data_IF_565148410515
#
_entry.id   IF_565148410515
#
_cell.length_a   1.000
_cell.length_b   1.000
_cell.length_c   1.000
_cell.angle_alpha   90.00
_cell.angle_beta   90.00
_cell.angle_gamma   90.00
#
_symmetry.space_group_name_H-M   'P 1'
#
loop_
_entity.id
_entity.type
_entity.pdbx_description
1 polymer ?
#
# COMPACT_ATOMS: atom_id res chain seq x y z
N UNK A 1 -38.58 21.61 20.30
CA UNK A 1 -37.81 21.26 18.91
C UNK A 1 -37.90 19.99 18.13
N UNK A 2 -39.10 19.95 17.40
CA UNK A 2 -39.29 18.39 16.54
C UNK A 2 -38.09 18.30 15.92
N UNK A 3 -36.77 17.38 16.24
CA UNK A 3 -35.56 16.72 15.76
C UNK A 3 -36.13 16.44 14.16
N UNK A 4 -35.92 16.17 13.03
CA UNK A 4 -36.35 15.68 12.01
C UNK A 4 -35.85 14.12 12.17
N UNK A 5 -36.75 13.38 11.33
CA UNK A 5 -37.10 11.49 11.29
C UNK A 5 -35.39 11.14 11.40
N UNK A 6 -34.80 11.40 10.96
CA UNK A 6 -33.05 11.06 10.48
C UNK A 6 -32.75 10.68 11.88
N UNK A 7 -32.95 10.46 12.50
CA UNK A 7 -32.02 10.71 14.58
C UNK A 7 -31.69 8.73 14.71
N UNK A 8 -32.01 8.45 13.59
CA UNK A 8 -31.90 6.73 13.52
C UNK A 8 -30.48 6.27 12.85
N UNK A 9 -30.09 7.29 11.65
CA UNK A 9 -28.62 7.02 11.12
C UNK A 9 -28.09 7.50 11.82
N UNK A 10 -26.85 6.99 12.13
CA UNK A 10 -25.60 6.98 12.49
C UNK A 10 -24.42 7.21 11.17
N UNK A 11 -22.87 8.23 11.57
CA UNK A 11 -21.97 8.15 11.02
C UNK A 11 -21.82 6.34 9.95
N UNK A 12 -22.05 5.54 10.72
CA UNK A 12 -21.58 4.39 10.76
C UNK A 12 -22.63 3.59 8.99
N UNK A 13 -23.80 4.37 9.41
CA UNK A 13 -24.42 4.19 8.04
C UNK A 13 -23.58 4.58 6.51
N UNK A 14 -23.42 5.42 6.51
CA UNK A 14 -22.79 6.11 5.33
C UNK A 14 -21.51 5.57 5.17
N UNK A 15 -20.84 5.45 6.04
CA UNK A 15 -19.38 4.60 5.88
C UNK A 15 -19.52 3.49 5.34
N UNK A 16 -20.55 2.60 5.65
CA UNK A 16 -21.73 1.08 5.35
C UNK A 16 -21.62 1.02 3.47
N UNK A 17 -22.41 2.65 3.17
CA UNK A 17 -22.83 2.49 2.49
C UNK A 17 -21.13 3.06 1.08
N UNK A 18 -20.50 3.79 1.62
CA UNK A 18 -19.04 4.00 0.73
C UNK A 18 -18.69 2.95 0.58
N UNK A 19 -18.30 2.06 1.53
CA UNK A 19 -17.48 0.61 1.40
C UNK A 19 -17.99 -0.44 0.39
N UNK A 20 -19.50 -0.38 0.39
CA UNK A 20 -20.54 -1.48 -0.52
C UNK A 20 -19.72 -0.43 -1.95
N UNK A 21 -20.16 0.36 -1.99
CA UNK A 21 -20.00 1.19 -3.67
C UNK A 21 -18.62 0.45 -3.94
N UNK A 22 -17.32 0.93 -3.14
CA UNK A 22 -15.81 0.69 -3.01
C UNK A 22 -15.75 -0.84 -3.55
N UNK A 23 -16.21 -2.11 -2.75
CA UNK A 23 -16.23 -3.12 -2.94
C UNK A 23 -16.55 -4.12 -3.80
N UNK A 24 -17.79 -3.43 -4.15
CA UNK A 24 -18.83 -3.64 -5.32
C UNK A 24 -20.09 -4.82 -4.82
N UNK A 25 -19.63 -5.46 -3.71
CA UNK A 25 -20.40 -6.37 -3.29
C UNK A 25 -20.86 -6.58 -1.60
N UNK A 26 -22.38 -6.91 -1.26
CA UNK A 26 -22.38 -6.85 0.01
C UNK A 26 -21.52 -7.89 1.13
N UNK A 27 -20.81 -8.75 0.34
CA UNK A 27 -20.24 -10.09 0.88
C UNK A 27 -19.00 -9.51 1.25
N UNK A 28 -17.98 -9.04 -0.12
CA UNK A 28 -16.90 -8.44 0.29
C UNK A 28 -16.96 -7.54 0.93
N UNK A 29 -17.43 -6.69 1.23
CA UNK A 29 -18.09 -5.49 2.30
C UNK A 29 -18.20 -6.09 3.65
N UNK A 30 -18.88 -7.13 4.18
CA UNK A 30 -19.13 -7.60 5.14
C UNK A 30 -18.00 -8.23 5.42
N UNK A 31 -17.14 -9.02 4.95
CA UNK A 31 -15.88 -9.87 5.29
C UNK A 31 -14.58 -8.56 5.98
N UNK A 32 -14.41 -8.01 4.99
CA UNK A 32 -13.96 -6.19 5.21
C UNK A 32 -13.97 -5.41 7.17
N UNK A 33 -15.38 -5.55 7.18
CA UNK A 33 -15.80 -4.94 7.95
C UNK A 33 -15.74 -5.88 9.30
N UNK A 34 -15.67 -7.34 9.17
CA UNK A 34 -15.98 -8.04 10.45
C UNK A 34 -17.56 -8.27 10.85
N UNK A 35 -18.34 -8.34 9.82
CA UNK A 35 -19.96 -8.08 10.18
C UNK A 35 -20.18 -9.76 9.45
N UNK A 36 -21.55 -10.02 9.62
CA UNK A 36 -22.35 -10.84 9.01
C UNK A 36 -23.07 -9.73 7.73
N UNK A 37 -22.98 -10.60 6.93
CA UNK A 37 -23.80 -10.34 5.32
C UNK A 37 -25.43 -9.63 5.75
N UNK A 38 -25.83 -10.57 6.36
CA UNK A 38 -27.27 -9.75 6.37
C UNK A 38 -27.29 -8.40 7.67
N UNK A 39 -26.30 -8.30 8.61
CA UNK A 39 -26.43 -7.50 9.04
C UNK A 39 -25.89 -6.22 8.18
N UNK A 40 -24.55 -6.47 7.72
CA UNK A 40 -24.65 -5.09 6.87
C UNK A 40 -25.67 -4.85 5.85
N UNK A 41 -26.50 -5.68 4.84
CA UNK A 41 -27.44 -5.68 4.32
C UNK A 41 -28.91 -4.75 4.80
N UNK A 42 -28.99 -5.19 5.94
CA UNK A 42 -30.14 -4.40 7.16
C UNK A 42 -29.59 -2.84 7.14
N UNK A 43 -28.48 -2.43 7.51
CA UNK A 43 -28.17 -0.96 7.64
C UNK A 43 -28.15 -0.11 6.29
N UNK A 44 -27.62 -1.05 5.06
CA UNK A 44 -28.21 -0.27 4.15
C UNK A 44 -29.69 -0.16 3.53
N UNK A 45 -30.51 -1.24 3.99
CA UNK A 45 -31.98 -0.90 4.39
C UNK A 45 -32.69 -0.28 4.76
N UNK A 46 -32.08 -0.23 6.20
CA UNK A 46 -32.41 0.99 6.82
C UNK A 46 -31.91 2.70 6.31
N UNK A 47 -30.92 2.58 5.81
CA UNK A 47 -30.57 3.65 4.86
C UNK A 47 -31.41 4.16 4.16
N UNK A 48 -31.62 3.49 2.99
CA UNK A 48 -32.50 3.69 1.78
C UNK A 48 -34.06 4.12 2.58
N UNK A 49 -34.82 3.28 3.42
CA UNK A 49 -35.84 2.99 4.18
C UNK A 49 -36.27 5.00 5.02
N UNK A 50 -35.09 5.36 5.28
CA UNK A 50 -34.90 6.80 6.00
C UNK A 50 -34.85 7.75 4.96
N UNK A 51 -34.04 7.36 3.99
CA UNK A 51 -33.95 8.28 2.67
C UNK A 51 -35.21 8.22 1.54
N UNK A 52 -36.00 7.39 1.59
CA UNK A 52 -37.58 7.41 0.93
C UNK A 52 -37.02 6.57 -0.43
N UNK A 53 -35.57 6.20 -0.70
CA UNK A 53 -35.22 6.03 -2.35
C UNK A 53 -34.18 4.75 -2.21
N UNK A 54 -34.17 4.11 -3.19
CA UNK A 54 -33.13 2.85 -2.84
C UNK A 54 -32.00 3.45 -3.34
N UNK A 55 -31.15 3.31 -3.34
CA UNK A 55 -29.36 3.64 -3.75
C UNK A 55 -28.45 2.29 -4.64
N UNK A 56 -29.23 1.48 -3.91
CA UNK A 56 -28.58 0.28 -4.66
C UNK A 56 -29.19 -0.70 -5.73
N UNK A 57 -29.53 -0.91 -7.23
CA UNK A 57 -30.37 -2.02 -8.03
C UNK A 57 -29.20 -2.72 -8.61
N UNK A 58 -30.17 -4.13 -8.97
CA UNK A 58 -29.25 -5.43 -9.50
C UNK A 58 -29.60 -4.92 -11.11
N UNK A 59 -28.41 -5.11 -11.47
CA UNK A 59 -28.10 -5.44 -13.14
C UNK A 59 -27.13 -6.23 -13.24
N UNK A 60 -27.89 -7.51 -13.81
CA UNK A 60 -27.57 -8.58 -14.66
C UNK A 60 -26.93 -9.70 -13.50
N UNK A 61 -27.29 -9.30 -12.01
CA UNK A 61 -26.56 -9.93 -10.57
C UNK A 61 -25.87 -9.07 -10.29
N UNK A 62 -25.44 -8.41 -10.67
CA UNK A 62 -23.73 -7.18 -10.12
C UNK A 62 -25.09 -6.83 -9.57
N UNK A 63 -24.44 -5.64 -7.85
CA UNK A 63 -24.79 -4.79 -7.39
C UNK A 63 -24.44 -3.21 -8.46
N UNK A 64 -25.13 -2.27 -8.28
CA UNK A 64 -24.73 -0.70 -9.40
C UNK A 64 -25.42 -0.23 -8.37
N UNK A 65 -25.45 1.10 -8.38
CA UNK A 65 -25.91 2.35 -8.10
C UNK A 65 -26.88 2.60 -8.83
N UNK A 66 -27.92 3.09 -8.05
CA UNK A 66 -29.19 4.03 -8.56
C UNK A 66 -28.80 5.53 -9.21
N UNK A 67 -29.18 6.47 -9.63
CA UNK A 67 -29.16 7.69 -9.87
C UNK A 67 -28.99 8.22 -8.33
N UNK A 68 -29.94 8.15 -7.59
CA UNK A 68 -30.19 8.70 -6.31
C UNK A 68 -28.53 8.16 -5.41
N UNK A 69 -28.21 7.06 -5.88
CA UNK A 69 -27.35 5.99 -4.88
C UNK A 69 -25.94 7.45 -5.70
N UNK A 70 -26.11 7.24 -6.90
CA UNK A 70 -24.63 8.49 -7.47
C UNK A 70 -24.71 9.78 -6.64
N UNK A 71 -25.77 10.20 -6.78
CA UNK A 71 -25.48 11.61 -6.28
C UNK A 71 -25.71 11.15 -4.67
N UNK A 72 -25.92 10.49 -3.66
CA UNK A 72 -25.89 10.41 -2.26
C UNK A 72 -24.62 10.29 -2.13
N UNK A 73 -23.80 9.20 -2.86
CA UNK A 73 -22.04 9.51 -3.10
C UNK A 73 -21.39 10.22 -2.94
N UNK A 74 -21.84 11.14 -3.57
CA UNK A 74 -21.36 12.77 -4.28
C UNK A 74 -21.28 13.25 -2.61
N UNK A 75 -22.83 13.62 -2.68
CA UNK A 75 -22.84 14.02 -1.40
C UNK A 75 -22.48 13.49 0.33
N UNK A 76 -22.49 12.29 0.21
CA UNK A 76 -21.93 11.58 1.28
C UNK A 76 -20.23 11.74 1.61
N UNK A 77 -19.40 11.76 0.64
CA UNK A 77 -18.02 11.52 0.63
C UNK A 77 -17.75 13.40 0.95
N UNK A 78 -18.21 14.07 0.59
CA UNK A 78 -17.81 15.58 1.14
C UNK A 78 -18.37 16.08 2.34
N UNK A 79 -19.77 15.36 3.02
CA UNK A 79 -20.06 15.26 4.11
C UNK A 79 -19.55 14.61 4.91
N UNK A 80 -18.72 13.85 4.93
CA UNK A 80 -17.35 12.69 5.74
C UNK A 80 -16.25 12.99 5.90
N UNK A 81 -15.75 14.08 4.85
CA UNK A 81 -14.39 14.76 4.49
C UNK A 81 -14.82 16.27 5.61
N UNK A 82 -15.52 16.66 5.78
CA UNK A 82 -15.90 18.39 6.36
C UNK A 82 -16.37 17.61 8.29
N UNK A 83 -17.05 16.70 8.14
CA UNK A 83 -16.91 15.96 9.51
C UNK A 83 -15.23 15.70 10.17
N UNK A 84 -14.36 15.10 9.41
CA UNK A 84 -13.22 14.93 9.38
C UNK A 84 -12.04 15.89 9.78
N UNK A 85 -12.70 16.95 8.74
CA UNK A 85 -11.83 18.30 9.20
C UNK A 85 -12.35 19.25 10.07
N UNK A 86 -13.51 18.99 10.62
CA UNK A 86 -14.39 19.48 12.05
C UNK A 86 -13.71 18.69 12.95
N UNK A 87 -13.43 17.24 13.00
CA UNK A 87 -12.63 16.55 14.33
C UNK A 87 -11.21 17.42 14.40
N UNK A 88 -10.61 17.49 13.07
CA UNK A 88 -9.10 17.41 13.09
C UNK A 88 -9.27 19.40 13.76
N UNK A 89 -10.08 20.28 12.69
CA UNK A 89 -9.27 21.59 13.32
C UNK A 89 -10.08 21.97 15.20
N UNK A 90 -11.32 20.75 15.60
CA UNK A 90 -11.05 20.95 16.91
C UNK A 90 -9.80 20.55 17.80
N UNK A 91 -9.52 19.45 17.46
CA UNK A 91 -8.44 18.87 17.98
C UNK A 91 -7.32 19.42 17.37
N UNK A 92 -7.19 20.07 16.62
CA UNK A 92 -6.26 21.30 16.98
C UNK A 92 -5.84 22.55 17.85
N UNK A 93 -6.95 22.82 17.83
CA UNK A 93 -7.50 24.21 18.88
C UNK A 93 -8.15 24.00 20.35
N UNK A 94 -8.46 22.90 20.56
CA UNK A 94 -8.94 22.34 21.98
C UNK A 94 -8.45 21.01 22.77
N UNK A 95 -7.76 20.37 21.91
CA UNK A 95 -7.24 18.79 22.42
C UNK A 95 -6.02 19.31 23.46
N UNK A 96 -6.24 18.50 24.73
CA UNK A 96 -4.93 18.82 25.41
C UNK A 96 -4.06 17.79 25.22
N UNK A 97 -4.20 16.89 24.19
CA UNK A 97 -3.30 15.97 23.38
C UNK A 97 -2.18 16.29 22.19
N UNK A 98 -1.87 17.12 22.91
CA UNK A 98 -0.22 18.13 22.48
C UNK A 98 0.60 17.37 21.95
N UNK A 99 0.03 15.99 21.22
CA UNK A 99 1.26 15.03 20.57
C UNK A 99 0.48 15.40 19.21
N UNK A 100 2.19 16.08 18.46
CA UNK A 100 2.06 15.99 17.29
C UNK A 100 1.42 14.71 16.44
N UNK A 101 0.69 14.71 15.21
CA UNK A 101 0.40 13.33 14.65
C UNK A 101 1.50 12.60 14.30
N UNK A 102 1.97 11.53 14.03
CA UNK A 102 2.88 10.65 13.77
C UNK A 102 2.12 9.98 12.41
N UNK A 103 3.26 11.01 11.49
CA UNK A 103 2.95 10.83 9.80
C UNK A 103 4.09 9.24 9.54
N UNK A 104 3.62 8.46 9.05
CA UNK A 104 3.83 7.49 8.29
C UNK A 104 3.86 7.29 6.66
N UNK A 105 4.99 7.05 6.43
CA UNK A 105 5.00 6.26 4.71
C UNK A 105 5.83 4.45 4.57
N UNK A 106 4.62 4.58 3.73
CA UNK A 106 5.02 2.96 3.67
C UNK A 106 5.02 2.95 2.01
N UNK A 107 6.28 2.28 1.54
CA UNK A 107 6.85 2.19 0.33
C UNK A 107 5.37 1.28 -0.19
N UNK A 108 5.10 1.53 -1.89
CA UNK A 108 4.35 0.72 -2.97
C UNK A 108 5.38 -0.62 -3.17
N UNK A 109 4.59 -1.29 -3.91
CA UNK A 109 5.29 -3.08 -3.95
C UNK A 109 5.33 -3.34 -3.00
N UNK A 110 5.23 -3.62 -1.62
CA UNK A 110 5.60 -4.30 -0.76
C UNK A 110 4.01 -4.75 -0.47
N UNK A 111 3.78 -6.26 -0.20
CA UNK A 111 2.34 -6.22 -0.35
C UNK A 111 0.94 -5.75 0.66
N UNK A 112 0.29 -5.09 0.46
CA UNK A 112 -0.82 -4.19 0.84
C UNK A 112 -1.38 -4.94 2.13
N UNK A 113 -1.62 -6.30 1.89
CA UNK A 113 -1.87 -7.05 3.17
C UNK A 113 -1.13 -6.88 4.66
N UNK A 114 0.39 -6.74 4.15
CA UNK A 114 0.60 -7.11 5.39
C UNK A 114 0.94 -5.55 5.40
N UNK A 115 1.07 -4.37 5.08
CA UNK A 115 1.02 -2.92 5.50
C UNK A 115 -0.58 -2.68 5.78
N UNK A 116 -1.31 -3.34 6.12
CA UNK A 116 -2.40 -2.97 6.41
C UNK A 116 -2.21 -3.76 7.79
N UNK A 117 -1.57 -4.81 7.80
CA UNK A 117 -1.48 -5.40 9.28
C UNK A 117 -0.73 -5.17 9.99
N UNK A 118 0.10 -4.52 9.59
CA UNK A 118 1.69 -3.43 10.12
C UNK A 118 0.77 -2.42 10.92
N UNK A 119 0.03 -1.22 10.13
CA UNK A 119 -0.59 -0.59 10.58
C UNK A 119 -2.00 -0.76 11.62
N UNK A 120 -2.67 -2.04 11.49
CA UNK A 120 -4.01 -1.99 12.85
C UNK A 120 -3.54 -2.55 13.86
N UNK A 121 -1.67 -3.64 13.65
CA UNK A 121 -1.71 -4.26 15.09
C UNK A 121 -0.89 -2.58 15.71
N UNK A 122 0.18 -1.66 14.71
CA UNK A 122 0.10 -0.32 15.42
C UNK A 122 -0.36 0.83 15.98
N UNK A 123 -2.18 0.71 15.88
CA UNK A 123 -3.08 1.14 16.27
C UNK A 123 -3.56 0.77 17.63
N UNK A 124 -3.42 -0.44 17.65
CA UNK A 124 -3.92 -1.10 18.49
C UNK A 124 -2.77 -0.87 20.16
N UNK A 125 -1.97 -1.04 19.64
CA UNK A 125 -0.64 -0.76 20.65
C UNK A 125 -0.72 0.71 20.62
N UNK A 126 -1.21 2.12 20.13
CA UNK A 126 -1.02 3.64 20.17
C UNK A 126 -2.49 3.70 20.50
N UNK A 127 -3.05 3.81 20.80
CA UNK A 127 -5.18 3.92 20.60
C UNK A 127 -4.98 5.75 20.41
N UNK A 128 -4.52 6.40 21.19
CA UNK A 128 -4.38 7.36 21.54
C UNK A 128 -4.19 8.34 20.49
N UNK A 129 -3.21 8.13 19.65
CA UNK A 129 -2.73 8.90 18.82
C UNK A 129 -2.79 9.14 17.74
N UNK A 130 -2.63 10.51 16.81
CA UNK A 130 -3.19 10.61 15.72
C UNK A 130 -2.00 9.70 14.65
N UNK A 131 -2.53 8.52 14.04
CA UNK A 131 -1.70 8.18 13.27
C UNK A 131 -2.21 8.51 11.78
N UNK A 132 -1.20 9.52 10.98
CA UNK A 132 -1.71 9.43 9.42
C UNK A 132 -0.71 8.75 8.60
N UNK A 133 -1.17 7.84 7.94
CA UNK A 133 -0.90 6.69 7.05
C UNK A 133 -0.56 7.23 5.27
N UNK A 134 0.43 7.14 4.78
CA UNK A 134 0.34 7.40 3.47
C UNK A 134 1.73 5.96 2.74
N UNK A 135 0.77 5.51 2.04
CA UNK A 135 1.44 4.40 0.72
C UNK A 135 1.51 5.39 -0.56
N UNK A 136 2.74 5.04 -1.29
CA UNK A 136 3.74 5.76 -2.26
C UNK A 136 4.56 5.00 -2.89
N UNK A 137 5.36 5.73 -4.10
CA UNK A 137 6.51 4.82 -4.30
C UNK A 137 7.85 5.20 -3.10
N UNK A 138 8.83 4.69 -3.65
CA UNK A 138 9.77 4.76 -2.64
C UNK A 138 10.63 5.97 -2.60
N UNK A 139 10.43 6.61 -3.88
CA UNK A 139 11.10 7.68 -4.22
C UNK A 139 10.58 9.04 -3.73
N UNK A 140 8.91 9.24 -3.55
CA UNK A 140 8.74 10.20 -2.95
C UNK A 140 8.07 10.02 -1.56
N UNK A 141 8.15 8.89 -0.42
CA UNK A 141 8.18 8.36 0.29
C UNK A 141 9.44 8.90 1.59
N UNK A 142 10.70 8.78 0.61
CA UNK A 142 12.16 8.88 0.90
C UNK A 142 12.22 10.65 0.88
N UNK A 143 12.04 10.89 0.03
CA UNK A 143 12.09 12.94 0.03
C UNK A 143 10.78 13.10 1.19
N UNK A 144 9.95 12.91 1.01
CA UNK A 144 8.97 13.82 2.33
C UNK A 144 9.04 13.24 3.32
N UNK A 145 10.10 12.28 3.74
CA UNK A 145 10.70 12.02 4.87
C UNK A 145 11.78 13.20 5.63
N UNK A 146 12.90 13.37 3.70
CA UNK A 146 13.85 14.46 4.21
C UNK A 146 12.93 15.80 4.37
N UNK A 147 11.83 15.92 3.70
CA UNK A 147 11.21 17.25 4.47
C UNK A 147 10.48 17.65 5.20
N UNK A 148 10.43 16.62 6.37
CA UNK A 148 9.64 16.40 7.28
C UNK A 148 8.45 16.62 7.15
N UNK A 149 7.99 16.00 5.83
CA UNK A 149 6.43 15.86 5.83
C UNK A 149 6.05 14.74 6.31
N UNK A 150 7.06 13.66 6.01
CA UNK A 150 6.61 12.06 6.78
C UNK A 150 7.48 11.84 8.13
N UNK A 151 7.09 11.59 9.07
CA UNK A 151 7.59 11.31 10.90
C UNK A 151 8.72 10.25 10.85
N UNK A 152 8.25 8.71 9.84
CA UNK A 152 8.84 7.52 10.02
C UNK A 152 8.36 6.78 8.60
N UNK A 153 9.71 6.20 7.87
CA UNK A 153 9.12 5.28 6.70
C UNK A 153 9.83 4.10 7.17
N UNK A 154 8.96 2.75 6.05
CA UNK A 154 9.16 1.89 5.99
C UNK A 154 9.36 1.07 4.84
N UNK A 155 10.41 0.99 4.52
CA UNK A 155 10.42 0.88 2.79
C UNK A 155 12.08 -0.06 2.79
N UNK A 156 12.37 -0.51 1.66
CA UNK A 156 13.06 -1.02 0.76
C UNK A 156 14.11 0.51 0.45
N UNK A 157 15.38 0.52 1.58
CA UNK A 157 16.13 2.06 0.93
C UNK A 157 16.83 1.74 -0.05
N UNK A 158 16.38 1.90 -1.91
CA UNK A 158 17.15 1.48 -2.78
C UNK A 158 18.07 3.38 -2.73
N UNK A 159 17.12 4.17 -1.62
CA UNK A 159 17.26 5.59 -1.92
C UNK A 159 19.14 6.12 -1.21
N UNK A 160 19.37 4.72 -0.91
CA UNK A 160 20.58 4.94 0.95
C UNK A 160 20.33 6.04 1.97
N UNK A 161 19.32 5.42 2.18
CA UNK A 161 18.47 6.55 3.67
C UNK A 161 19.33 6.68 4.99
N UNK A 162 20.23 5.01 4.73
CA UNK A 162 20.94 4.85 5.86
C UNK A 162 22.08 5.12 5.81
N UNK A 163 22.67 5.60 4.68
CA UNK A 163 24.29 6.70 4.63
C UNK A 163 23.80 7.88 4.91
N UNK A 164 22.64 8.52 5.45
CA UNK A 164 22.25 9.93 5.15
C UNK A 164 22.66 10.82 6.92
N UNK A 165 23.47 11.20 7.14
CA UNK A 165 24.17 11.24 8.84
C UNK A 165 22.80 12.24 9.65
N UNK A 166 21.73 12.94 8.98
CA UNK A 166 20.62 13.21 9.35
C UNK A 166 19.35 11.89 9.54
N UNK A 167 19.75 10.82 9.24
CA UNK A 167 18.51 10.11 9.09
C UNK A 167 19.22 8.72 10.53
N UNK A 168 18.29 8.60 11.60
CA UNK A 168 18.17 7.32 12.31
C UNK A 168 17.30 6.20 12.05
N UNK A 169 17.94 5.03 11.66
CA UNK A 169 17.05 3.57 11.01
C UNK A 169 17.34 2.54 11.70
N UNK A 170 16.71 1.50 11.45
CA UNK A 170 16.67 0.14 12.26
C UNK A 170 16.22 -0.76 11.36
N UNK A 171 17.08 -1.65 10.85
CA UNK A 171 17.27 -2.56 9.48
C UNK A 171 16.27 -3.86 9.83
N UNK A 172 15.74 -4.16 9.09
CA UNK A 172 14.88 -5.68 9.41
C UNK A 172 15.22 -6.60 8.85
N UNK A 173 15.73 -6.83 8.05
CA UNK A 173 16.32 -7.51 6.72
C UNK A 173 16.63 -6.74 5.18
N UNK A 174 17.19 -7.69 4.42
CA UNK A 174 17.85 -7.49 3.36
C UNK A 174 16.57 -7.99 2.22
N UNK A 175 16.28 -7.50 0.89
CA UNK A 175 15.57 -7.72 -0.01
C UNK A 175 16.52 -8.63 -1.07
N UNK A 176 16.84 -9.57 -1.29
CA UNK A 176 17.44 -9.69 -2.61
C UNK A 176 16.95 -9.62 -4.01
N UNK A 177 17.50 -9.41 -5.47
CA UNK A 177 16.42 -9.10 -6.75
C UNK A 177 16.27 -10.71 -6.90
N UNK A 178 14.98 -10.70 -7.41
CA UNK A 178 14.51 -11.06 -8.08
C UNK A 178 14.18 -10.79 -9.57
N UNK A 179 13.28 -12.02 -10.52
CA UNK A 179 13.11 -11.83 -11.53
C UNK A 179 11.51 -12.50 -11.70
N UNK A 180 10.92 -11.22 -12.11
CA UNK A 180 9.34 -12.23 -12.84
C UNK A 180 8.99 -12.30 -13.99
N UNK A 181 8.76 -13.56 -14.58
CA UNK A 181 8.77 -13.79 -15.73
C UNK A 181 6.81 -14.38 -16.11
N UNK A 182 6.60 -14.88 -17.34
CA UNK A 182 5.83 -15.54 -17.23
C UNK A 182 5.87 -17.32 -17.19
N UNK A 183 4.71 -17.93 -16.65
CA UNK A 183 4.96 -19.21 -15.96
C UNK A 183 5.19 -19.99 -17.51
N UNK A 184 5.18 -19.66 -18.62
CA UNK A 184 5.43 -20.64 -19.90
C UNK A 184 6.60 -19.89 -20.33
N UNK A 185 7.55 -19.09 -19.44
CA UNK A 185 8.84 -18.55 -20.03
C UNK A 185 9.83 -19.71 -19.91
N UNK A 186 10.97 -20.02 -20.69
CA UNK A 186 11.78 -21.50 -20.77
C UNK A 186 12.49 -21.42 -18.72
N UNK A 187 12.84 -20.15 -18.59
CA UNK A 187 13.16 -19.97 -17.34
C UNK A 187 12.59 -20.54 -15.62
N UNK A 188 11.02 -20.27 -16.32
CA UNK A 188 10.52 -20.57 -15.42
C UNK A 188 10.48 -22.10 -14.54
N UNK A 189 11.43 -22.91 -15.61
CA UNK A 189 11.18 -24.54 -14.91
C UNK A 189 12.46 -24.95 -14.64
N UNK A 190 13.10 -24.17 -14.35
CA UNK A 190 14.95 -23.85 -13.83
C UNK A 190 15.09 -23.78 -12.67
N UNK A 191 15.60 -24.60 -12.31
CA UNK A 191 15.91 -24.86 -10.44
C UNK A 191 16.65 -23.65 -10.12
N UNK A 192 17.68 -23.44 -11.29
CA UNK A 192 18.43 -22.03 -10.85
C UNK A 192 18.45 -21.25 -12.21
N UNK A 193 18.51 -19.92 -11.86
CA UNK A 193 18.54 -19.28 -12.83
C UNK A 193 19.70 -18.35 -12.21
N UNK A 194 20.51 -18.06 -13.31
CA UNK A 194 21.90 -17.24 -12.48
C UNK A 194 21.12 -15.51 -13.91
N UNK A 195 22.17 -14.57 -13.55
CA UNK A 195 22.10 -13.36 -14.14
C UNK A 195 22.05 -13.62 -16.05
N UNK A 196 23.58 -14.63 -16.06
CA UNK A 196 23.80 -14.85 -17.48
C UNK A 196 22.61 -15.39 -18.27
N UNK A 197 21.53 -16.20 -17.80
CA UNK A 197 20.46 -16.50 -18.41
C UNK A 197 19.89 -15.81 -18.93
N UNK A 198 19.81 -14.27 -17.98
CA UNK A 198 18.97 -13.36 -18.63
C UNK A 198 19.29 -12.45 -20.44
N UNK A 199 20.23 -12.80 -20.97
CA UNK A 199 21.16 -12.48 -21.61
C UNK A 199 20.28 -12.37 -23.09
N UNK A 200 19.80 -11.28 -23.71
CA UNK A 200 19.29 -11.22 -24.65
C UNK A 200 17.67 -10.96 -24.61
N UNK A 201 17.37 -10.92 -23.42
CA UNK A 201 15.87 -10.63 -22.52
C UNK A 201 15.38 -9.52 -22.95
N UNK A 202 14.35 -8.91 -22.79
CA UNK A 202 13.50 -7.80 -22.89
C UNK A 202 12.82 -7.37 -20.92
N UNK A 203 13.93 -6.53 -20.79
CA UNK A 203 13.09 -6.04 -19.11
C UNK A 203 12.24 -5.32 -19.51
N UNK A 204 11.16 -5.27 -19.13
CA UNK A 204 9.90 -4.25 -18.84
C UNK A 204 10.24 -3.50 -17.46
N UNK A 205 10.30 -2.27 -17.48
CA UNK A 205 10.60 -1.24 -16.44
C UNK A 205 9.45 0.24 -16.53
N UNK A 206 9.54 0.67 -15.18
CA UNK A 206 8.63 1.54 -14.99
C UNK A 206 9.26 2.97 -15.11
N UNK A 207 8.58 4.10 -16.09
CA UNK A 207 9.79 5.10 -16.73
C UNK A 207 9.98 5.51 -15.14
N UNK A 208 8.94 6.10 -14.17
CA UNK A 208 9.44 6.68 -13.20
C UNK A 208 10.63 6.18 -12.30
N UNK A 209 10.87 5.19 -13.01
CA UNK A 209 12.92 4.19 -12.21
C UNK A 209 13.21 4.91 -12.88
N UNK A 210 13.21 4.88 -14.55
CA UNK A 210 14.55 4.96 -15.67
C UNK A 210 15.61 5.80 -14.57
N UNK A 211 15.43 6.60 -13.66
CA UNK A 211 16.77 7.54 -13.02
C UNK A 211 17.09 7.37 -11.89
N UNK A 212 16.54 6.18 -11.53
CA UNK A 212 16.26 6.13 -9.90
C UNK A 212 18.19 4.84 -9.79
N UNK A 213 18.55 5.04 -8.53
CA UNK A 213 19.47 4.80 -8.13
C UNK A 213 19.40 2.83 -8.59
N UNK A 214 18.09 2.48 -7.96
CA UNK A 214 18.06 0.96 -8.32
C UNK A 214 18.40 0.44 -10.13
N UNK A 215 17.60 1.66 -10.80
CA UNK A 215 18.16 1.39 -12.30
C UNK A 215 19.49 1.17 -12.26
N UNK A 216 20.24 2.09 -12.14
CA UNK A 216 21.49 2.47 -12.09
C UNK A 216 22.29 1.47 -11.50
N UNK A 217 22.03 0.70 -10.75
CA UNK A 217 23.04 -0.14 -9.63
C UNK A 217 22.60 -2.02 -10.64
N UNK A 218 21.55 -1.58 -10.93
CA UNK A 218 20.62 -3.00 -11.74
C UNK A 218 21.77 -2.85 -13.51
N UNK A 219 21.71 -1.66 -13.86
CA UNK A 219 22.49 -1.91 -15.39
C UNK A 219 23.87 -1.80 -15.29
N UNK A 220 24.45 -1.30 -14.14
CA UNK A 220 25.67 -1.97 -13.44
C UNK A 220 26.12 -2.87 -13.29
N UNK A 221 25.19 -3.79 -12.59
CA UNK A 221 25.26 -5.22 -12.46
C UNK A 221 25.35 -5.50 -13.60
N UNK A 222 24.64 -5.79 -14.39
CA UNK A 222 24.66 -6.11 -15.34
C UNK A 222 25.79 -6.30 -16.46
N UNK A 223 26.54 -4.70 -16.85
CA UNK A 223 27.71 -4.50 -17.49
C UNK A 223 28.48 -5.22 -16.85
N UNK A 224 29.07 -5.31 -15.78
CA UNK A 224 30.24 -6.03 -14.66
C UNK A 224 30.41 -7.73 -14.95
N UNK A 225 28.73 -8.16 -14.82
CA UNK A 225 28.72 -9.60 -15.65
C UNK A 225 28.18 -10.49 -17.18
N UNK A 226 28.86 -9.13 -17.53
CA UNK A 226 28.27 -9.02 -19.27
C UNK A 226 27.08 -9.63 -19.41
N UNK A 227 26.62 -9.30 -19.17
CA UNK A 227 24.72 -9.71 -19.57
C UNK A 227 24.21 -8.57 -20.57
N UNK A 228 23.63 -8.81 -21.70
CA UNK A 228 22.95 -7.37 -22.43
C UNK A 228 21.40 -7.91 -22.59
N UNK A 229 20.81 -7.21 -21.92
CA UNK A 229 19.38 -6.98 -21.95
C UNK A 229 18.97 -5.36 -22.66
N UNK A 230 17.71 -5.55 -23.34
CA UNK A 230 16.82 -4.24 -23.59
C UNK A 230 16.16 -3.65 -22.34
N UNK A 231 16.28 -2.84 -22.17
CA UNK A 231 15.17 -1.88 -21.27
C UNK A 231 14.00 -1.07 -22.53
N UNK A 232 13.40 -1.76 -21.83
CA UNK A 232 11.31 -1.13 -22.66
C UNK A 232 10.92 -0.55 -21.65
N UNK A 233 10.83 1.09 -20.92
CA UNK A 233 10.55 1.61 -20.17
C UNK A 233 8.94 2.30 -20.76
N UNK A 234 8.26 2.35 -19.60
CA UNK A 234 6.46 2.11 -19.75
C UNK A 234 6.11 2.95 -18.65
N UNK A 235 5.34 3.96 -18.55
CA UNK A 235 4.07 4.96 -18.49
C UNK A 235 3.17 4.26 -17.32
N UNK A 236 3.57 3.67 -16.74
CA UNK A 236 2.50 2.67 -15.78
C UNK A 236 3.34 2.32 -14.58
N UNK A 237 2.66 2.05 -13.88
CA UNK A 237 2.68 1.40 -12.32
C UNK A 237 3.57 -0.58 -12.64
N UNK A 238 3.86 -0.51 -11.51
CA UNK A 238 5.07 -1.35 -11.08
C UNK A 238 3.48 -2.47 -11.61
N UNK A 239 2.48 -3.22 -11.11
CA UNK A 239 1.46 -3.64 -11.12
C UNK A 239 1.08 -4.10 -12.62
N UNK A 240 0.83 -3.07 -13.16
CA UNK A 240 0.27 -2.90 -14.34
C UNK A 240 1.00 -3.03 -15.58
N UNK A 241 2.64 -3.00 -15.28
CA UNK A 241 3.92 -3.60 -16.05
C UNK A 241 3.64 -5.33 -16.10
N UNK A 242 3.22 -5.91 -14.98
CA UNK A 242 3.19 -6.91 -15.15
C UNK A 242 2.31 -7.77 -16.26
N UNK A 243 1.33 -7.19 -16.71
CA UNK A 243 0.75 -7.36 -18.32
C UNK A 243 1.12 -7.51 -19.44
N UNK A 244 2.70 -6.74 -19.67
CA UNK A 244 3.72 -7.04 -20.69
C UNK A 244 4.51 -7.96 -20.77
N UNK A 245 4.04 -8.78 -19.53
CA UNK A 245 4.93 -9.98 -19.61
C UNK A 245 4.34 -11.37 -20.75
N UNK A 246 4.80 -10.98 -21.79
CA UNK A 246 4.39 -12.08 -22.71
C UNK A 246 5.48 -13.25 -22.82
N UNK A 247 5.00 -14.15 -23.33
CA UNK A 247 5.83 -15.97 -23.07
C UNK A 247 7.05 -15.84 -23.15
N UNK A 248 7.97 -15.41 -24.35
CA UNK A 248 9.16 -16.40 -24.27
C UNK A 248 10.20 -15.24 -24.14
N UNK A 249 10.10 -13.45 -23.90
CA UNK A 249 11.71 -12.96 -23.90
C UNK A 249 11.31 -11.73 -22.58
N UNK A 250 10.64 -11.80 -21.70
CA UNK A 250 10.79 -10.73 -21.21
C UNK A 250 10.45 -11.19 -19.72
N UNK A 251 11.22 -10.23 -19.11
CA UNK A 251 11.47 -10.23 -17.62
C UNK A 251 10.89 -8.80 -16.68
N UNK A 252 10.76 -9.09 -15.53
CA UNK A 252 10.74 -7.59 -14.86
C UNK A 252 11.68 -7.77 -13.54
N UNK A 253 12.26 -7.17 -13.09
CA UNK A 253 13.04 -7.19 -11.93
C UNK A 253 11.64 -6.82 -10.62
N UNK A 254 11.99 -7.52 -9.56
CA UNK A 254 11.31 -7.15 -8.40
C UNK A 254 12.19 -7.29 -7.11
N UNK A 255 12.05 -6.64 -5.87
CA UNK A 255 12.66 -6.65 -4.89
C UNK A 255 11.89 -7.69 -3.58
N UNK A 256 10.76 -7.85 -4.55
CA UNK A 256 9.50 -8.63 -3.48
C UNK A 256 9.90 -10.48 -3.48
N UNK A 257 9.72 -11.17 -2.67
CA UNK A 257 9.93 -12.59 -2.73
C UNK A 257 8.95 -13.23 -2.66
N UNK A 258 7.71 -12.71 -3.49
CA UNK A 258 6.66 -13.50 -3.44
C UNK A 258 5.63 -12.56 -4.82
N UNK A 259 4.97 -13.65 -5.59
CA UNK A 259 4.49 -13.00 -6.65
C UNK A 259 2.82 -13.77 -6.76
N UNK A 260 1.78 -12.94 -6.66
CA UNK A 260 0.20 -13.07 -6.07
C UNK A 260 -0.02 -13.50 -7.87
N UNK A 261 0.31 -14.44 -8.42
CA UNK A 261 -0.49 -14.70 -9.96
C UNK A 261 -0.15 -15.96 -10.15
N UNK A 262 -0.70 -17.39 -10.64
CA UNK A 262 -0.28 -18.46 -10.92
C UNK A 262 0.40 -18.46 -12.27
N UNK A 263 -0.22 -16.86 -13.50
CA UNK A 263 0.54 -17.29 -14.45
C UNK A 263 1.97 -16.65 -14.71
N UNK A 264 2.61 -16.15 -13.50
CA UNK A 264 4.00 -15.86 -12.94
C UNK A 264 4.56 -16.47 -12.20
N UNK A 265 5.69 -16.59 -12.47
CA UNK A 265 6.62 -17.03 -11.99
C UNK A 265 8.03 -16.11 -11.33
N UNK A 266 8.43 -16.54 -9.84
CA UNK A 266 9.67 -15.48 -9.58
C UNK A 266 10.69 -16.58 -9.87
N UNK A 267 11.84 -15.92 -10.41
CA UNK A 267 12.80 -16.03 -10.60
C UNK A 267 14.46 -15.57 -9.40
N UNK A 268 14.95 -16.80 -8.23
CA UNK A 268 15.36 -15.68 -7.76
C UNK A 268 16.95 -15.54 -8.16
N UNK A 269 17.27 -14.44 -8.09
CA UNK A 269 18.73 -13.73 -8.75
C UNK A 269 19.62 -13.58 -8.33
N UNK A 270 19.50 -12.89 -6.43
CA UNK A 270 20.41 -12.39 -5.90
C UNK A 270 21.42 -10.95 -6.56
N UNK A 271 22.70 -11.83 -6.01
CA UNK A 271 23.51 -10.43 -6.36
C UNK A 271 23.47 -8.67 -6.14
N UNK A 272 22.28 -8.48 -6.04
CA UNK A 272 22.03 -7.38 -5.60
C UNK A 272 21.14 -7.58 -4.69
N UNK A 273 21.20 -6.67 -3.38
CA UNK A 273 20.29 -6.69 -2.31
C UNK A 273 20.48 -5.22 -1.76
N UNK A 274 19.05 -4.91 -1.07
CA UNK A 274 19.30 -3.81 -0.33
C UNK A 274 18.26 -4.28 0.89
N UNK A 275 19.12 -3.19 1.82
CA UNK A 275 17.93 -2.92 3.23
C UNK A 275 16.52 -2.87 3.63
N UNK A 276 15.46 -3.83 3.76
CA UNK A 276 14.18 -3.07 4.12
C UNK A 276 14.39 -2.54 5.81
N UNK A 277 14.13 -0.83 5.60
CA UNK A 277 14.49 -0.48 7.39
C UNK A 277 12.90 -0.09 7.36
N UNK A 278 12.98 0.70 8.64
CA UNK A 278 12.21 1.58 9.13
C UNK A 278 13.37 2.68 9.72
N UNK A 279 13.13 4.26 8.69
CA UNK A 279 13.67 5.74 9.14
C UNK A 279 13.05 6.09 9.66
N UNK A 280 13.76 7.23 10.33
CA UNK A 280 12.89 8.70 11.04
C UNK A 280 14.13 9.82 10.84
N UNK A 281 13.83 10.66 10.56
CA UNK A 281 15.06 12.03 10.94
C UNK A 281 15.41 11.83 12.34
N UNK A 282 16.93 11.81 12.49
CA UNK A 282 17.67 12.01 13.21
C UNK A 282 16.97 12.98 15.05
N UNK A 283 16.86 14.40 14.36
CA UNK A 283 16.38 15.15 15.19
C UNK A 283 14.66 15.05 15.78
N UNK A 284 14.34 14.04 15.45
CA UNK A 284 12.76 13.57 15.89
C UNK A 284 12.76 12.20 16.94
N UNK A 285 14.06 11.93 16.76
CA UNK A 285 14.40 10.42 17.38
C UNK A 285 13.59 10.12 18.98
N UNK A 286 14.07 11.20 20.26
CA UNK A 286 13.41 11.27 21.23
C UNK A 286 11.79 11.20 21.25
N UNK A 287 11.16 11.75 20.28
CA UNK A 287 9.61 11.91 20.27
C UNK A 287 9.21 10.72 19.30
N UNK A 288 10.29 10.02 18.47
CA UNK A 288 9.59 9.18 17.91
C UNK A 288 10.16 7.57 18.23
N UNK A 289 10.63 7.42 19.33
CA UNK A 289 11.56 6.34 19.91
C UNK A 289 10.59 5.10 20.52
N UNK A 290 9.72 5.51 20.96
CA UNK A 290 8.74 4.48 21.13
C UNK A 290 8.04 4.06 20.50
N UNK A 291 7.46 4.64 19.10
CA UNK A 291 6.57 4.22 18.08
C UNK A 291 7.55 3.21 17.05
N UNK A 292 9.03 3.73 17.04
CA UNK A 292 9.44 3.08 16.22
C UNK A 292 10.24 1.69 16.66
N UNK A 293 10.59 1.31 17.85
CA UNK A 293 11.25 0.21 18.45
C UNK A 293 9.58 -0.26 18.33
N UNK A 294 8.01 -0.19 18.65
CA UNK A 294 7.21 -0.72 18.51
C UNK A 294 7.20 -1.46 17.35
N UNK A 295 7.11 -0.35 16.16
CA UNK A 295 7.05 -0.85 14.88
C UNK A 295 7.84 -1.58 14.48
N UNK A 296 8.87 -1.39 14.55
CA UNK A 296 9.84 -2.50 14.25
C UNK A 296 9.33 -4.13 14.85
N UNK A 297 8.90 -4.23 16.47
CA UNK A 297 8.44 -5.39 16.78
C UNK A 297 7.50 -5.78 16.15
N UNK A 298 6.36 -5.22 15.81
CA UNK A 298 5.28 -5.44 14.64
C UNK A 298 6.10 -5.96 13.48
N UNK A 299 6.67 -5.39 13.10
CA UNK A 299 7.27 -5.76 11.43
C UNK A 299 8.00 -7.12 11.37
N UNK A 300 8.96 -7.16 12.74
CA UNK A 300 9.58 -8.56 12.74
C UNK A 300 8.67 -9.26 13.01
N UNK A 301 7.44 -9.75 13.81
CA UNK A 301 6.81 -10.60 14.05
C UNK A 301 6.06 -11.22 13.11
N UNK A 302 5.28 -10.09 12.14
CA UNK A 302 4.86 -10.20 10.68
C UNK A 302 5.71 -11.28 9.73
N UNK A 303 6.91 -10.96 9.80
CA UNK A 303 7.82 -11.21 8.98
C UNK A 303 8.27 -13.03 9.43
N UNK A 304 8.44 -13.32 10.52
CA UNK A 304 8.67 -14.80 11.28
C UNK A 304 7.54 -15.34 10.73
N UNK A 305 6.31 -15.32 10.81
CA UNK A 305 5.18 -16.19 10.31
C UNK A 305 5.36 -16.24 8.95
N UNK A 306 6.18 -15.86 7.88
CA UNK A 306 5.90 -16.43 6.37
C UNK A 306 7.30 -16.91 6.20
N UNK A 307 8.09 -17.31 6.96
CA UNK A 307 8.86 -18.21 6.88
C UNK A 307 9.02 -19.73 7.26
#
# INVERSE_FOLDING_TARGET
MDYPGYMSLTLQHFQYFILVVEQGTMMKTAELLNVSQPLLSQKIAQLEKELGVKLFTRNKGKLVLTEAGEQFLEETRGFLADVEKTFKSLKESYGHISEKPVRMGFSDGNESSKIKKVVHMFRQSFPDILLEVEIDNRLLIAERLLNGELDICHMVDTENLHLNKNISYRKLYNLSMNGIVNSNNPLADRENVSWRDLDGLTCYWPNSLNKSMLTRDIQRFLRANHVNMQFQYRNVDYFTLRKYLHVDESIIFTLSGYVDNPTLKLLPLGGISYPFIIAWRKSETKRLEPYTERLVAISKSIMKANI
#
